data_IF_552921874866
#
_entry.id   IF_552921874866
#
_cell.length_a   1.000
_cell.length_b   1.000
_cell.length_c   1.000
_cell.angle_alpha   90.00
_cell.angle_beta   90.00
_cell.angle_gamma   90.00
#
_symmetry.space_group_name_H-M   'P 1'
#
loop_
_entity.id
_entity.type
_entity.pdbx_description
1 polymer ?
#
# COMPACT_ATOMS: atom_id res chain seq x y z
N UNK A 1 -9.09 17.89 8.10
CA UNK A 1 -9.33 18.82 6.97
C UNK A 1 -10.58 18.94 7.61
N UNK A 2 -10.69 21.04 7.78
CA UNK A 2 -12.01 21.30 8.14
C UNK A 2 -13.05 21.04 7.25
N UNK A 3 -12.93 21.21 6.30
CA UNK A 3 -14.31 20.63 5.21
C UNK A 3 -14.57 19.80 5.99
N UNK A 4 -13.73 18.39 5.59
CA UNK A 4 -14.23 17.05 5.89
C UNK A 4 -15.10 16.95 7.24
N UNK A 5 -14.38 17.14 8.20
CA UNK A 5 -14.72 17.44 9.59
C UNK A 5 -16.33 17.57 9.64
N UNK A 6 -16.91 19.24 8.84
CA UNK A 6 -17.71 19.95 9.03
C UNK A 6 -18.79 18.82 7.95
N UNK A 7 -18.34 18.07 7.07
CA UNK A 7 -19.24 17.40 6.43
C UNK A 7 -19.54 16.44 6.57
N UNK A 8 -18.53 15.41 7.96
CA UNK A 8 -19.27 14.23 8.75
C UNK A 8 -20.02 14.55 9.86
N UNK A 9 -20.13 15.47 10.40
CA UNK A 9 -20.63 16.37 11.51
C UNK A 9 -22.08 16.61 10.50
N UNK A 10 -22.59 17.52 9.83
CA UNK A 10 -23.42 17.38 8.77
C UNK A 10 -24.33 16.66 8.28
N UNK A 11 -23.53 15.25 7.98
CA UNK A 11 -24.29 13.67 7.41
C UNK A 11 -24.31 13.24 9.18
N UNK A 12 -23.78 13.35 10.10
CA UNK A 12 -24.03 12.64 11.31
C UNK A 12 -25.45 13.18 12.19
N UNK A 13 -25.41 14.55 11.95
CA UNK A 13 -26.98 15.23 12.29
C UNK A 13 -28.03 15.27 11.28
N UNK A 14 -27.68 14.78 10.09
CA UNK A 14 -29.01 13.93 9.41
C UNK A 14 -29.17 12.95 9.95
N UNK A 15 -28.78 12.04 10.73
CA UNK A 15 -28.76 10.64 11.34
C UNK A 15 -28.15 9.44 10.14
N UNK A 16 -27.25 10.16 9.23
CA UNK A 16 -26.88 9.21 8.15
C UNK A 16 -25.91 8.71 8.48
N UNK A 17 -24.90 7.82 7.76
CA UNK A 17 -23.61 7.05 8.38
C UNK A 17 -22.40 7.85 6.99
N UNK A 18 -21.79 8.02 7.99
CA UNK A 18 -20.15 8.24 7.39
C UNK A 18 -19.54 7.27 6.71
N UNK A 19 -18.13 7.50 6.28
CA UNK A 19 -17.04 6.58 5.92
C UNK A 19 -15.61 7.18 5.83
N UNK A 20 -14.72 7.39 7.03
CA UNK A 20 -13.83 7.66 6.35
C UNK A 20 -12.31 6.28 5.91
N UNK A 21 -12.40 6.35 4.78
CA UNK A 21 -11.58 5.47 4.42
C UNK A 21 -10.05 5.97 4.05
N UNK A 22 -8.84 5.17 4.50
CA UNK A 22 -7.82 5.21 4.65
C UNK A 22 -7.30 4.03 3.56
N UNK A 23 -6.70 4.90 2.33
CA UNK A 23 -5.52 4.19 1.47
C UNK A 23 -4.36 3.82 1.80
N UNK A 24 -4.25 2.86 2.32
CA UNK A 24 -3.13 2.30 3.42
C UNK A 24 -1.75 1.45 2.02
N UNK A 25 -2.59 0.88 1.11
CA UNK A 25 -1.36 0.34 -0.32
C UNK A 25 -0.35 1.33 -0.65
N UNK A 26 0.92 0.89 -0.08
CA UNK A 26 2.10 1.31 -1.10
C UNK A 26 2.53 1.81 0.36
N UNK A 27 2.36 2.52 1.04
CA UNK A 27 2.77 3.36 2.17
C UNK A 27 2.99 2.68 4.00
N UNK A 28 3.92 1.90 3.89
CA UNK A 28 4.21 1.33 5.56
C UNK A 28 3.98 2.07 6.32
N UNK A 29 3.34 2.10 7.68
CA UNK A 29 3.05 3.03 8.51
C UNK A 29 4.26 3.15 9.27
N UNK A 30 4.89 4.26 10.08
CA UNK A 30 6.35 3.96 10.34
C UNK A 30 6.54 4.64 11.85
N UNK A 31 6.83 4.10 13.26
CA UNK A 31 7.20 4.67 14.26
C UNK A 31 8.52 5.56 14.14
N UNK A 32 8.63 6.74 14.34
CA UNK A 32 9.74 8.05 14.28
C UNK A 32 9.91 8.54 15.92
N UNK A 33 11.16 9.17 16.15
CA UNK A 33 11.21 10.05 17.45
C UNK A 33 10.90 11.47 16.82
N UNK A 34 9.68 12.26 17.43
CA UNK A 34 8.91 12.99 17.16
C UNK A 34 10.30 14.37 17.38
N UNK A 35 11.01 14.23 18.11
CA UNK A 35 12.30 15.11 18.25
C UNK A 35 13.55 15.24 17.77
N UNK A 36 13.98 14.01 16.85
CA UNK A 36 14.89 14.13 15.88
C UNK A 36 14.56 13.80 14.60
N UNK A 37 13.74 12.75 14.46
CA UNK A 37 12.86 12.31 13.03
C UNK A 37 13.69 10.95 12.84
N UNK A 38 14.61 10.30 14.01
CA UNK A 38 14.69 9.00 13.70
C UNK A 38 13.52 7.93 13.50
N UNK A 39 13.46 7.06 12.88
CA UNK A 39 13.05 6.06 12.16
C UNK A 39 13.38 4.35 12.53
N UNK A 40 12.31 4.46 13.67
CA UNK A 40 12.34 2.80 13.88
C UNK A 40 12.30 1.71 13.26
N UNK A 41 13.81 0.97 13.12
CA UNK A 41 13.71 0.23 11.59
C UNK A 41 13.93 -1.35 12.65
N UNK A 42 13.25 -2.30 11.91
CA UNK A 42 13.09 -3.45 12.54
C UNK A 42 14.40 -4.24 12.45
N UNK A 43 14.61 -4.95 13.28
CA UNK A 43 16.45 -5.45 13.31
C UNK A 43 16.86 -6.80 12.18
N UNK A 44 15.35 -7.54 11.84
CA UNK A 44 15.62 -8.61 10.90
C UNK A 44 14.74 -8.06 8.87
N UNK A 45 14.74 -6.84 9.10
CA UNK A 45 14.74 -6.56 7.59
C UNK A 45 15.11 -5.10 7.50
N UNK A 46 14.84 -4.09 6.03
CA UNK A 46 14.68 -3.33 5.77
C UNK A 46 13.44 -2.39 6.35
N UNK A 47 12.54 -2.77 6.79
CA UNK A 47 11.18 -2.00 6.61
C UNK A 47 11.02 -1.41 8.55
N UNK A 48 10.29 -0.61 8.51
CA UNK A 48 10.36 0.25 9.53
C UNK A 48 9.16 -0.91 10.74
N UNK A 49 9.19 -0.47 11.91
CA UNK A 49 8.51 -1.39 13.29
C UNK A 49 7.14 0.10 12.84
N UNK A 50 5.69 -0.61 13.29
CA UNK A 50 4.75 0.22 13.73
C UNK A 50 4.13 -0.03 15.39
N UNK A 51 4.26 1.26 15.91
CA UNK A 51 3.74 0.88 16.86
C UNK A 51 2.23 0.66 16.77
N UNK A 52 1.94 -0.39 18.04
CA UNK A 52 0.70 -0.39 18.72
C UNK A 52 0.23 -0.13 19.56
N UNK A 53 -1.02 1.08 20.01
CA UNK A 53 -0.42 1.77 21.32
C UNK A 53 -1.88 1.10 22.16
N UNK A 54 -2.57 0.38 21.89
CA UNK A 54 -3.48 -0.42 22.28
C UNK A 54 -2.59 -1.59 23.23
N UNK A 55 -1.75 -2.48 22.29
CA UNK A 55 -0.53 -2.97 22.65
C UNK A 55 0.05 -3.15 23.27
N UNK A 56 0.86 -1.35 23.32
CA UNK A 56 1.88 -0.78 23.66
C UNK A 56 3.41 -2.02 23.74
N UNK A 57 3.38 -2.12 21.91
CA UNK A 57 4.49 -2.69 21.06
C UNK A 57 4.91 -1.94 20.33
N UNK A 58 5.69 -2.50 19.68
CA UNK A 58 6.29 -2.12 18.44
C UNK A 58 6.28 -3.41 17.39
N UNK A 59 5.75 -3.45 16.37
CA UNK A 59 6.04 -4.48 15.33
C UNK A 59 6.17 -4.67 14.30
N UNK A 60 7.17 -5.43 13.41
CA UNK A 60 7.28 -5.61 12.02
C UNK A 60 6.14 -6.48 11.32
N UNK A 61 5.26 -5.91 10.16
CA UNK A 61 4.14 -6.60 9.73
C UNK A 61 4.34 -7.44 8.29
N UNK A 62 6.18 -7.21 8.26
CA UNK A 62 6.76 -8.17 7.11
C UNK A 62 7.36 -9.68 7.87
N UNK A 63 8.48 -9.27 9.03
CA UNK A 63 8.81 -11.20 9.71
C UNK A 63 7.54 -11.26 10.81
N UNK A 64 6.95 -10.36 11.57
CA UNK A 64 6.45 -10.63 12.93
C UNK A 64 7.23 -10.03 13.76
N UNK A 65 8.26 -9.75 13.99
CA UNK A 65 9.19 -9.29 14.98
C UNK A 65 8.48 -8.45 15.71
N UNK A 66 8.59 -8.31 16.83
CA UNK A 66 7.66 -7.66 17.79
C UNK A 66 9.07 -7.44 19.13
N UNK A 67 9.12 -5.53 19.66
CA UNK A 67 9.78 -5.33 21.24
C UNK A 67 8.94 -4.35 21.25
N UNK A 68 9.18 -3.86 22.53
CA UNK A 68 8.64 -2.81 23.18
C UNK A 68 9.31 -1.52 23.13
N UNK A 69 8.56 -0.43 22.59
CA UNK A 69 8.52 1.20 22.00
C UNK A 69 9.69 1.46 23.89
N UNK A 70 11.26 1.76 22.65
CA UNK A 70 12.20 2.47 23.58
C UNK A 70 11.29 3.64 24.46
N UNK A 71 11.99 3.79 25.99
CA UNK A 71 11.88 4.86 26.66
C UNK A 71 12.44 6.40 26.74
N UNK A 72 13.85 5.79 25.65
CA UNK A 72 14.75 7.16 24.94
C UNK A 72 14.77 6.93 23.73
N UNK A 73 14.84 7.61 22.87
CA UNK A 73 15.02 7.63 21.39
C UNK A 73 16.43 7.20 21.22
N UNK A 74 16.85 5.81 20.64
CA UNK A 74 17.73 5.21 20.65
C UNK A 74 19.11 6.42 19.59
N UNK A 75 18.75 7.22 19.08
CA UNK A 75 19.64 8.31 18.18
C UNK A 75 19.69 9.55 19.04
N UNK A 76 18.97 10.17 20.05
CA UNK A 76 18.90 11.44 20.58
C UNK A 76 18.63 11.21 22.00
N UNK A 77 18.46 10.41 22.44
CA UNK A 77 18.44 10.09 23.91
C UNK A 77 17.09 11.01 24.58
N UNK A 78 16.18 11.55 23.39
CA UNK A 78 14.98 11.81 24.11
C UNK A 78 13.95 11.67 24.64
N UNK A 79 13.51 11.56 25.98
CA UNK A 79 12.46 11.22 26.63
C UNK A 79 11.43 10.69 26.25
N UNK A 80 10.71 9.59 26.32
CA UNK A 80 9.16 9.32 25.54
C UNK A 80 8.90 10.07 24.00
N UNK A 81 9.71 10.02 23.33
CA UNK A 81 9.61 10.85 21.93
C UNK A 81 8.95 9.80 20.81
N UNK A 82 8.65 8.70 20.93
CA UNK A 82 8.03 7.54 19.64
C UNK A 82 6.54 8.33 19.35
N UNK A 83 6.75 8.40 18.27
CA UNK A 83 5.53 8.75 18.02
C UNK A 83 5.42 7.77 16.47
N UNK A 84 3.90 7.25 16.25
CA UNK A 84 3.26 6.20 15.07
C UNK A 84 3.50 7.57 13.97
N UNK A 85 3.85 7.36 12.73
CA UNK A 85 3.62 8.32 11.98
C UNK A 85 2.95 7.42 10.57
N UNK A 86 1.91 8.06 9.92
CA UNK A 86 1.02 7.84 8.56
C UNK A 86 -0.24 7.64 9.13
N UNK A 87 -1.27 8.26 8.40
CA UNK A 87 -2.37 7.76 8.47
C UNK A 87 -3.05 6.10 9.11
N UNK A 88 -2.37 6.08 10.21
CA UNK A 88 -3.17 4.90 11.40
C UNK A 88 -4.46 5.40 11.29
N UNK A 89 -5.53 3.80 10.87
CA UNK A 89 -6.39 3.66 11.54
C UNK A 89 -6.99 3.99 13.20
N UNK A 90 -5.95 3.86 14.32
CA UNK A 90 -5.89 3.82 14.95
C UNK A 90 -5.90 5.63 15.24
N UNK A 91 -4.96 6.34 14.72
CA UNK A 91 -5.22 7.44 14.84
C UNK A 91 -6.40 8.58 14.05
N UNK A 92 -6.70 7.94 13.31
CA UNK A 92 -8.32 8.48 12.51
C UNK A 92 -9.50 8.21 13.65
N UNK A 93 -9.04 7.05 14.36
CA UNK A 93 -10.24 6.66 15.42
C UNK A 93 -10.12 7.56 16.64
N UNK A 94 -8.86 8.16 16.81
CA UNK A 94 -8.47 8.91 18.35
C UNK A 94 -9.41 10.09 17.94
N UNK A 95 -9.09 10.93 16.34
CA UNK A 95 -9.51 12.03 16.13
C UNK A 95 -10.87 12.12 16.04
N UNK A 96 -11.71 11.23 15.42
CA UNK A 96 -12.56 11.26 15.01
C UNK A 96 -13.46 10.87 16.70
N UNK A 97 -12.65 10.06 17.72
CA UNK A 97 -13.50 9.85 18.71
C UNK A 97 -13.58 11.56 19.62
N UNK A 98 -12.45 12.62 19.54
CA UNK A 98 -12.01 13.58 20.02
C UNK A 98 -13.58 14.50 19.46
N UNK A 99 -13.35 14.41 18.08
CA UNK A 99 -14.40 15.41 17.43
C UNK A 99 -15.88 15.00 17.39
N UNK A 100 -15.95 14.13 17.33
CA UNK A 100 -17.74 13.12 17.17
C UNK A 100 -17.76 12.01 18.85
N UNK A 101 -17.88 12.44 19.84
CA UNK A 101 -17.85 11.81 20.98
C UNK A 101 -19.09 11.09 20.95
N UNK A 102 -20.47 11.41 20.52
CA UNK A 102 -21.27 10.85 20.61
C UNK A 102 -22.14 9.53 19.53
N UNK A 103 -20.60 9.85 18.38
CA UNK A 103 -21.45 9.10 17.07
C UNK A 103 -20.73 7.68 17.56
N UNK A 104 -21.35 6.38 16.81
CA UNK A 104 -21.13 5.38 17.37
C UNK A 104 -20.22 4.64 16.59
N UNK A 105 -19.41 4.39 16.40
CA UNK A 105 -17.88 4.05 15.60
C UNK A 105 -17.34 2.71 15.15
N UNK A 106 -16.54 2.22 14.13
CA UNK A 106 -16.73 0.75 13.63
C UNK A 106 -15.38 0.92 13.00
N UNK A 107 -14.11 -0.20 13.44
CA UNK A 107 -13.32 -0.06 12.75
C UNK A 107 -13.66 -1.16 11.96
N UNK A 108 -13.28 -1.24 10.20
CA UNK A 108 -13.29 -1.92 9.33
C UNK A 108 -12.11 -2.17 8.80
N UNK A 109 -11.30 -2.58 9.29
CA UNK A 109 -9.27 -2.91 8.52
C UNK A 109 -8.96 -4.43 8.93
N UNK A 110 -8.21 -4.63 7.51
CA UNK A 110 -7.63 -5.61 7.79
C UNK A 110 -7.19 -6.34 8.98
N UNK A 111 -6.58 -5.64 9.52
CA UNK A 111 -5.57 -5.99 10.71
C UNK A 111 -6.25 -6.00 12.49
N UNK A 112 -7.08 -5.72 12.38
CA UNK A 112 -8.83 -5.36 13.60
C UNK A 112 -9.62 -6.26 13.06
N UNK A 113 -9.82 -7.02 12.06
CA UNK A 113 -11.08 -8.03 11.89
C UNK A 113 -10.35 -9.82 11.56
N UNK A 114 -10.84 -10.43 12.76
CA UNK A 114 -9.98 -11.86 12.73
C UNK A 114 -10.41 -12.49 11.68
N UNK A 115 -11.23 -12.66 11.59
CA UNK A 115 -11.70 -13.37 9.95
C UNK A 115 -12.91 -12.73 8.81
N UNK A 116 -13.37 -13.42 7.86
CA UNK A 116 -14.87 -13.57 7.25
C UNK A 116 -16.00 -13.02 8.27
N UNK A 117 -16.11 -14.07 8.65
CA UNK A 117 -17.81 -13.86 9.94
C UNK A 117 -17.27 -12.45 10.49
N UNK A 118 -16.17 -12.22 11.26
CA UNK A 118 -16.29 -10.92 11.90
C UNK A 118 -16.42 -9.67 11.17
N UNK A 119 -16.27 -9.84 9.83
CA UNK A 119 -16.19 -8.71 8.66
C UNK A 119 -18.01 -8.90 8.65
N UNK A 120 -18.42 -10.22 8.24
CA UNK A 120 -20.02 -10.01 8.34
C UNK A 120 -20.81 -9.47 9.37
N UNK A 121 -20.32 -9.98 10.55
CA UNK A 121 -21.23 -9.13 11.59
C UNK A 121 -21.15 -7.45 11.80
N UNK A 122 -19.82 -6.97 11.45
CA UNK A 122 -18.98 -5.63 11.33
C UNK A 122 -20.56 -5.15 10.16
N UNK A 123 -20.76 -5.62 8.80
CA UNK A 123 -21.41 -5.30 8.04
C UNK A 123 -22.79 -5.18 8.24
N UNK A 124 -23.45 -6.07 9.19
CA UNK A 124 -24.52 -5.96 9.62
C UNK A 124 -24.97 -5.33 10.69
N UNK A 125 -24.34 -4.70 11.52
CA UNK A 125 -24.30 -3.71 12.13
C UNK A 125 -23.76 -2.27 11.94
N UNK A 126 -23.61 -2.36 10.44
CA UNK A 126 -23.97 -1.00 9.89
C UNK A 126 -25.13 -0.62 8.96
N UNK A 127 -25.22 -2.04 8.44
CA UNK A 127 -26.82 -2.06 7.45
C UNK A 127 -27.80 -1.72 8.66
N UNK A 128 -28.15 -2.16 10.07
CA UNK A 128 -28.81 -2.00 10.71
C UNK A 128 -28.95 -0.31 11.81
N UNK A 129 -28.10 0.18 10.67
CA UNK A 129 -27.64 1.47 12.10
C UNK A 129 -27.20 1.24 13.06
N UNK A 130 -26.56 0.54 13.47
CA UNK A 130 -25.69 0.29 14.81
C UNK A 130 -24.35 1.18 14.60
N UNK A 131 -24.03 1.81 13.79
CA UNK A 131 -23.11 2.30 13.59
C UNK A 131 -23.56 3.78 12.76
N UNK A 132 -22.64 4.86 13.21
CA UNK A 132 -22.61 6.32 12.57
C UNK A 132 -21.48 6.97 11.27
N UNK A 133 -20.42 6.13 12.55
CA UNK A 133 -18.87 6.45 11.46
C UNK A 133 -18.43 5.44 11.54
N UNK A 134 -18.01 4.82 10.56
CA UNK A 134 -17.24 3.94 9.75
C UNK A 134 -15.43 4.28 9.35
N UNK A 135 -14.70 4.07 9.98
CA UNK A 135 -13.09 4.08 9.65
C UNK A 135 -12.43 2.77 8.87
N UNK A 136 -12.36 2.68 8.03
CA UNK A 136 -12.33 1.55 7.08
C UNK A 136 -11.15 1.51 6.10
N UNK A 137 -10.46 0.51 5.76
CA UNK A 137 -9.83 0.17 4.89
C UNK A 137 -9.96 -0.51 3.73
N UNK A 138 -9.43 -1.02 2.84
CA UNK A 138 -9.99 -2.19 1.76
C UNK A 138 -10.96 -3.02 1.90
N UNK A 139 -11.15 -3.72 3.20
CA UNK A 139 -12.46 -4.21 2.97
C UNK A 139 -13.48 -3.58 3.36
N UNK A 140 -13.75 -2.49 3.32
CA UNK A 140 -15.43 -2.00 3.21
C UNK A 140 -15.64 -1.74 1.89
N UNK A 141 -14.79 -1.77 0.78
CA UNK A 141 -15.03 -1.75 -0.41
C UNK A 141 -15.31 -2.94 -1.25
N UNK A 142 -15.77 -4.21 -0.63
CA UNK A 142 -16.03 -5.62 -1.19
C UNK A 142 -17.36 -5.75 -0.88
N UNK A 143 -17.98 -5.96 -1.41
CA UNK A 143 -19.66 -7.35 -1.55
C UNK A 143 -20.37 -6.48 -0.69
N UNK A 144 -20.41 -5.51 -0.01
CA UNK A 144 -21.55 -5.08 0.83
C UNK A 144 -22.27 -3.76 0.64
N UNK A 145 -23.16 -3.36 0.88
CA UNK A 145 -24.04 -1.99 0.40
C UNK A 145 -24.81 -1.54 1.77
N UNK A 146 -24.39 -0.70 1.54
CA UNK A 146 -24.74 0.44 3.10
C UNK A 146 -25.64 1.54 2.70
N UNK A 147 -27.14 1.03 2.52
CA UNK A 147 -28.16 2.28 2.48
C UNK A 147 -28.40 3.51 2.45
N UNK A 148 -27.54 4.05 4.11
CA UNK A 148 -27.33 5.28 4.85
C UNK A 148 -25.93 5.48 4.62
N UNK A 149 -25.20 5.22 3.98
CA UNK A 149 -24.19 5.13 3.83
C UNK A 149 -23.96 6.85 2.65
N UNK A 150 -24.26 7.78 3.06
CA UNK A 150 -24.44 9.32 2.01
C UNK A 150 -22.97 10.14 1.97
N UNK A 151 -21.74 9.92 2.87
CA UNK A 151 -20.90 10.49 2.54
C UNK A 151 -19.58 9.22 3.02
N UNK A 152 -18.73 9.76 1.80
CA UNK A 152 -17.36 9.19 2.38
C UNK A 152 -16.48 10.20 2.18
N UNK A 153 -15.58 10.15 2.93
CA UNK A 153 -13.96 11.07 2.90
C UNK A 153 -13.28 10.13 2.66
N UNK A 154 -12.19 10.03 1.49
CA UNK A 154 -10.79 9.54 1.14
C UNK A 154 -9.95 10.68 1.64
N UNK A 155 -9.11 10.01 2.99
CA UNK A 155 -8.16 10.33 4.16
C UNK A 155 -7.05 10.04 3.17
N UNK A 156 -5.96 11.43 3.24
CA UNK A 156 -4.98 10.93 2.13
C UNK A 156 -4.85 9.88 0.66
N UNK A 157 -5.61 11.14 -0.02
CA UNK A 157 -5.90 9.84 -1.65
C UNK A 157 -4.64 9.71 -1.82
N UNK A 158 -3.93 10.90 -1.82
CA UNK A 158 -2.81 10.17 -3.06
C UNK A 158 -1.39 9.29 -2.09
N UNK A 159 -1.81 9.12 -1.08
CA UNK A 159 -0.60 8.19 -0.53
C UNK A 159 0.00 7.04 -1.47
N UNK A 160 -0.85 6.00 -2.49
CA UNK A 160 -0.70 5.24 -3.35
C UNK A 160 -0.09 5.68 -4.18
N UNK A 161 0.44 7.04 -4.70
CA UNK A 161 1.00 7.88 -5.59
C UNK A 161 2.70 7.82 -5.58
N UNK A 162 2.65 7.57 -4.08
CA UNK A 162 4.36 7.97 -3.92
C UNK A 162 4.54 6.91 -4.26
N UNK A 163 6.26 6.42 -4.89
CA UNK A 163 7.12 5.60 -5.32
C UNK A 163 7.87 5.23 -6.39
N UNK A 164 7.72 4.16 -6.92
CA UNK A 164 8.49 3.52 -8.18
C UNK A 164 7.83 2.35 -8.50
N UNK A 165 6.23 2.15 -8.26
CA UNK A 165 5.62 0.99 -8.74
C UNK A 165 4.93 1.88 -10.19
N UNK A 166 5.03 0.88 -10.76
CA UNK A 166 4.56 1.51 -12.34
C UNK A 166 3.03 1.58 -12.41
N UNK A 167 2.52 0.80 -11.60
CA UNK A 167 0.71 0.43 -11.73
C UNK A 167 0.55 1.79 -10.30
N UNK A 168 1.14 2.04 -9.44
CA UNK A 168 0.36 2.81 -8.89
C UNK A 168 -0.76 3.59 -8.42
N UNK A 169 -0.86 4.54 -10.43
CA UNK A 169 -1.87 5.62 -10.58
C UNK A 169 -3.08 4.61 -11.04
N UNK A 170 -2.52 3.57 -11.73
CA UNK A 170 -3.97 3.05 -12.21
C UNK A 170 -4.73 2.14 -10.98
N UNK A 171 -3.85 1.54 -9.83
CA UNK A 171 -4.48 1.24 -8.88
C UNK A 171 -5.15 1.89 -7.38
N UNK A 172 -4.74 3.10 -7.79
CA UNK A 172 -5.05 4.82 -6.81
C UNK A 172 -6.28 4.93 -7.38
N UNK A 173 -6.98 4.93 -8.91
CA UNK A 173 -7.64 5.51 -9.67
C UNK A 173 -8.78 4.49 -9.22
N UNK A 174 -8.56 3.07 -9.53
CA UNK A 174 -9.31 1.92 -9.46
C UNK A 174 -10.07 2.04 -8.13
N UNK A 175 -9.45 1.46 -7.12
CA UNK A 175 -9.62 1.51 -5.53
C UNK A 175 -10.23 2.76 -5.58
N UNK A 176 -10.22 3.84 -5.49
CA UNK A 176 -10.66 5.65 -4.98
C UNK A 176 -11.89 5.59 -6.18
N UNK A 177 -12.21 5.15 -7.31
CA UNK A 177 -13.41 4.84 -7.61
C UNK A 177 -14.37 4.13 -7.04
N UNK A 178 -13.80 2.41 -6.89
CA UNK A 178 -14.62 1.58 -6.19
C UNK A 178 -15.33 2.17 -4.66
N UNK A 179 -14.47 2.88 -3.86
CA UNK A 179 -14.75 3.65 -2.33
C UNK A 179 -15.73 4.26 -2.68
N UNK A 180 -15.41 5.77 -3.85
CA UNK A 180 -16.31 6.54 -4.16
C UNK A 180 -18.06 5.92 -4.56
N UNK A 181 -18.12 4.81 -5.32
CA UNK A 181 -19.25 4.29 -5.70
C UNK A 181 -19.87 3.69 -4.59
N UNK A 182 -19.45 3.88 -3.17
CA UNK A 182 -20.24 3.10 -2.00
C UNK A 182 -20.92 4.10 -1.42
N UNK A 183 -20.96 5.50 -1.90
CA UNK A 183 -21.59 6.68 -1.18
C UNK A 183 -22.89 6.71 -2.38
N UNK A 184 -24.19 6.88 -1.36
CA UNK A 184 -25.47 7.06 -2.14
C UNK A 184 -25.31 5.82 -3.65
N UNK A 185 -26.67 5.37 -2.69
CA UNK A 185 -27.57 4.44 -3.65
C UNK A 185 -29.04 4.64 -3.21
N UNK A 186 -29.68 4.02 -4.09
CA UNK A 186 -31.43 4.63 -4.36
C UNK A 186 -31.90 6.02 -3.61
N UNK A 187 -32.07 6.17 -2.74
CA UNK A 187 -32.78 7.17 -2.83
C UNK A 187 -32.25 8.42 -1.63
N UNK A 188 -31.14 8.35 -1.41
CA UNK A 188 -30.05 9.50 -1.20
C UNK A 188 -28.96 9.51 -1.68
N UNK A 189 -28.94 11.37 -2.47
CA UNK A 189 -27.57 11.10 -2.71
C UNK A 189 -26.00 10.99 -2.41
N UNK A 190 -25.24 10.54 -2.35
CA UNK A 190 -23.42 10.23 -1.81
C UNK A 190 -22.80 11.44 -2.20
N UNK A 191 -22.18 12.03 -1.11
CA UNK A 191 -21.51 12.67 -1.44
C UNK A 191 -19.39 12.11 -0.85
N UNK A 192 -18.64 12.48 -2.26
CA UNK A 192 -17.05 11.71 -1.89
C UNK A 192 -16.42 13.31 -1.69
N UNK A 193 -15.70 13.12 -0.60
CA UNK A 193 -14.65 13.82 -0.79
C UNK A 193 -13.25 12.93 -0.38
N UNK A 194 -12.34 13.89 -1.25
CA UNK A 194 -11.41 13.65 -1.21
C UNK A 194 -10.02 14.74 -0.76
N UNK A 195 -9.85 13.92 0.49
CA UNK A 195 -8.25 14.94 0.97
C UNK A 195 -6.89 14.11 0.61
N UNK A 196 -5.95 15.45 -0.42
CA UNK A 196 -5.14 15.25 -1.36
C UNK A 196 -4.23 16.80 -0.80
N UNK A 197 -3.04 16.19 -1.04
CA UNK A 197 -1.94 17.40 -0.57
C UNK A 197 -1.32 17.31 -2.44
N UNK A 198 -1.86 16.50 -2.78
CA UNK A 198 -1.72 16.60 -4.64
C UNK A 198 -2.83 16.76 -5.41
N UNK A 199 -3.90 17.80 -5.42
CA UNK A 199 -4.94 17.85 -6.33
C UNK A 199 -4.99 17.82 -7.45
N UNK A 200 -3.70 18.32 -8.04
CA UNK A 200 -3.94 18.48 -9.48
C UNK A 200 -3.23 17.13 -10.10
N UNK A 201 -3.03 16.05 -9.36
CA UNK A 201 -2.82 14.80 -9.79
C UNK A 201 -3.39 14.85 -10.92
N UNK A 202 -3.44 13.86 -11.73
CA UNK A 202 -4.42 13.66 -12.98
C UNK A 202 -5.21 12.09 -12.28
N UNK A 203 -4.44 11.45 -11.84
CA UNK A 203 -5.92 10.65 -10.53
C UNK A 203 -6.71 11.27 -10.08
N UNK A 204 -6.35 12.09 -8.93
CA UNK A 204 -7.14 13.19 -8.64
C UNK A 204 -8.33 13.89 -9.38
N UNK A 205 -7.71 14.43 -10.61
CA UNK A 205 -8.51 14.88 -11.55
C UNK A 205 -9.35 14.23 -12.15
N UNK A 206 -9.07 12.73 -12.44
CA UNK A 206 -9.69 12.04 -12.81
C UNK A 206 -11.19 11.41 -12.33
N UNK A 207 -10.56 11.40 -11.32
CA UNK A 207 -11.95 11.07 -9.97
C UNK A 207 -12.57 12.08 -9.83
N UNK A 208 -12.28 13.45 -9.57
CA UNK A 208 -13.45 14.42 -10.02
C UNK A 208 -14.29 14.62 -11.48
N UNK A 209 -13.80 14.14 -12.39
CA UNK A 209 -14.25 14.58 -13.51
C UNK A 209 -15.00 13.76 -14.04
N UNK A 210 -14.61 12.49 -13.86
CA UNK A 210 -15.00 11.24 -13.97
C UNK A 210 -14.60 10.67 -15.91
N UNK A 211 -13.65 11.50 -15.80
CA UNK A 211 -13.42 11.23 -17.24
C UNK A 211 -12.17 10.22 -17.05
N UNK A 212 -12.53 8.98 -16.75
CA UNK A 212 -11.66 7.64 -16.40
C UNK A 212 -11.14 6.98 -17.54
N UNK A 213 -12.06 7.29 -19.06
CA UNK A 213 -11.65 6.88 -20.17
C UNK A 213 -10.59 7.34 -20.71
N UNK A 214 -10.55 8.68 -20.62
CA UNK A 214 -8.89 9.45 -20.98
C UNK A 214 -8.23 9.10 -20.39
N UNK A 215 -8.09 9.07 -18.91
CA UNK A 215 -7.27 9.11 -17.78
C UNK A 215 -6.61 7.11 -18.21
N UNK A 216 -7.27 6.26 -18.17
CA UNK A 216 -6.54 5.03 -18.79
C UNK A 216 -6.10 4.95 -20.31
N UNK A 217 -6.21 5.65 -21.62
CA UNK A 217 -5.91 6.12 -22.63
C UNK A 217 -4.33 6.62 -22.55
N UNK A 218 -4.15 7.64 -21.78
CA UNK A 218 -3.17 8.16 -21.34
C UNK A 218 -2.35 8.00 -20.74
N UNK A 219 -2.52 6.73 -19.63
CA UNK A 219 -1.61 6.09 -18.95
C UNK A 219 -1.27 4.61 -19.63
N UNK A 220 -2.10 4.48 -20.51
CA UNK A 220 -2.00 3.10 -21.62
C UNK A 220 -0.51 3.65 -22.72
N UNK A 221 -1.06 4.60 -22.96
CA UNK A 221 0.18 5.92 -24.10
C UNK A 221 1.45 5.75 -23.47
N UNK A 222 1.54 5.94 -22.61
CA UNK A 222 2.93 6.44 -21.55
C UNK A 222 3.23 5.34 -21.23
N UNK A 223 2.73 3.93 -21.19
CA UNK A 223 3.32 2.73 -20.99
C UNK A 223 3.65 2.37 -22.45
N UNK A 224 3.48 2.60 -23.72
CA UNK A 224 4.21 2.25 -24.99
C UNK A 224 5.63 2.36 -25.32
N UNK A 225 6.28 3.50 -25.22
CA UNK A 225 7.04 3.27 -25.79
C UNK A 225 8.28 2.75 -25.01
N UNK A 226 8.38 2.73 -24.08
CA UNK A 226 8.92 1.55 -22.86
C UNK A 226 8.88 0.01 -22.61
N UNK A 227 7.65 -0.23 -23.58
CA UNK A 227 7.40 -2.11 -23.81
C UNK A 227 6.77 -2.41 -22.59
N UNK A 228 6.18 -1.33 -21.78
CA UNK A 228 5.45 -1.59 -19.83
C UNK A 228 4.57 -2.05 -20.13
N UNK A 229 4.25 -3.78 -19.22
CA UNK A 229 3.05 -4.18 -19.40
C UNK A 229 1.94 -2.70 -19.13
N UNK A 230 0.76 -2.97 -20.56
CA UNK A 230 0.59 -4.19 -21.34
C UNK A 230 0.91 -4.61 -22.36
N UNK A 231 1.73 -3.38 -22.82
CA UNK A 231 2.87 -3.50 -23.98
C UNK A 231 4.09 -4.50 -24.02
N UNK A 232 4.22 -4.94 -23.33
CA UNK A 232 5.12 -5.96 -23.45
C UNK A 232 5.10 -6.63 -21.71
N UNK A 233 6.47 -7.34 -21.47
CA UNK A 233 6.49 -8.35 -20.42
C UNK A 233 7.74 -7.76 -19.66
N UNK A 234 7.40 -8.29 -17.71
CA UNK A 234 8.20 -7.81 -17.18
C UNK A 234 8.48 -9.03 -16.25
N UNK A 235 9.96 -9.41 -15.97
CA UNK A 235 10.25 -10.50 -15.12
C UNK A 235 11.05 -9.88 -14.30
N UNK A 236 10.60 -9.89 -12.78
CA UNK A 236 11.50 -9.96 -11.78
C UNK A 236 12.12 -11.46 -11.24
N UNK A 237 13.83 -11.16 -11.39
CA UNK A 237 14.64 -12.18 -10.62
C UNK A 237 14.85 -11.54 -9.25
N UNK A 238 14.09 -12.05 -8.20
CA UNK A 238 14.72 -11.87 -6.92
C UNK A 238 15.50 -13.06 -6.05
N UNK A 239 16.92 -12.67 -6.04
CA UNK A 239 17.87 -13.04 -5.10
C UNK A 239 18.08 -13.11 -4.03
N UNK A 240 18.08 -14.06 -2.95
CA UNK A 240 18.11 -14.02 -2.06
C UNK A 240 18.79 -15.27 -0.87
N UNK A 241 19.73 -14.49 -0.10
CA UNK A 241 20.70 -15.22 0.84
C UNK A 241 20.54 -15.00 2.29
N UNK A 242 20.74 -15.86 3.26
CA UNK A 242 21.55 -14.99 4.35
C UNK A 242 22.80 -14.72 4.63
N UNK A 243 23.64 -15.35 3.71
CA UNK A 243 24.76 -14.11 3.78
C UNK A 243 25.08 -13.16 2.28
N UNK A 244 24.59 -11.78 2.77
CA UNK A 244 24.81 -10.86 1.76
C UNK A 244 25.58 -10.98 0.55
N UNK A 245 26.81 -11.70 1.04
CA UNK A 245 28.24 -11.35 0.24
C UNK A 245 27.64 -12.65 -1.59
N UNK A 246 27.32 -13.89 -0.39
CA UNK A 246 26.76 -14.69 -1.68
C UNK A 246 25.43 -14.23 -2.39
N UNK A 247 24.76 -13.40 -1.79
CA UNK A 247 23.69 -12.70 -2.72
C UNK A 247 24.11 -11.99 -3.88
N UNK A 248 25.14 -11.47 -3.39
CA UNK A 248 25.88 -10.21 -4.14
C UNK A 248 26.62 -10.63 -5.45
N UNK A 249 26.99 -11.69 -5.13
CA UNK A 249 27.77 -12.59 -6.15
C UNK A 249 26.82 -13.06 -6.88
N UNK A 250 26.01 -13.80 -6.88
CA UNK A 250 25.28 -14.49 -7.30
C UNK A 250 23.98 -13.30 -8.35
N UNK A 251 23.80 -12.49 -8.01
CA UNK A 251 23.10 -11.15 -8.28
C UNK A 251 23.77 -10.43 -8.99
N UNK A 252 25.44 -10.29 -9.55
CA UNK A 252 26.58 -9.46 -10.18
C UNK A 252 26.44 -10.45 -11.46
N UNK A 253 26.73 -12.12 -11.04
CA UNK A 253 27.06 -13.04 -11.91
C UNK A 253 25.65 -13.06 -13.09
N UNK A 254 24.47 -13.57 -12.72
CA UNK A 254 23.20 -13.12 -13.22
C UNK A 254 22.95 -11.76 -14.21
N UNK A 255 23.19 -10.68 -13.38
CA UNK A 255 23.68 -9.57 -14.25
C UNK A 255 24.36 -9.33 -15.09
N UNK A 256 26.01 -10.24 -15.44
CA UNK A 256 26.87 -10.26 -16.39
C UNK A 256 26.63 -11.08 -17.30
N UNK A 257 25.32 -12.34 -16.84
CA UNK A 257 25.35 -13.10 -18.10
C UNK A 257 24.02 -12.85 -18.58
N UNK A 258 23.33 -11.61 -18.43
CA UNK A 258 22.25 -11.11 -18.42
C UNK A 258 21.75 -11.11 -20.57
N UNK A 259 20.83 -11.87 -20.57
CA UNK A 259 20.42 -11.83 -21.82
C UNK A 259 20.48 -9.96 -22.45
N UNK A 260 20.65 -9.76 -23.94
CA UNK A 260 20.31 -8.55 -24.44
C UNK A 260 20.21 -8.68 -25.66
N UNK A 261 19.57 -8.05 -26.69
CA UNK A 261 19.16 -7.73 -27.67
C UNK A 261 17.92 -6.93 -27.71
N UNK A 262 17.10 -6.89 -29.09
CA UNK A 262 16.21 -6.13 -29.70
C UNK A 262 15.58 -5.94 -29.23
N UNK A 263 14.50 -5.51 -28.59
CA UNK A 263 13.19 -5.62 -27.37
C UNK A 263 13.25 -6.03 -26.19
N UNK A 264 14.92 -6.70 -25.74
CA UNK A 264 15.13 -6.92 -24.88
C UNK A 264 15.81 -6.48 -23.82
N UNK A 265 15.65 -5.96 -22.51
CA UNK A 265 16.45 -5.06 -21.54
C UNK A 265 16.63 -5.96 -20.15
N UNK A 266 17.62 -5.71 -19.48
CA UNK A 266 17.39 -6.13 -18.33
C UNK A 266 18.28 -4.84 -17.18
N UNK A 267 17.98 -4.77 -16.21
CA UNK A 267 17.75 -3.35 -15.12
C UNK A 267 18.01 -4.05 -13.99
N UNK A 268 19.39 -3.48 -13.63
CA UNK A 268 20.10 -4.19 -12.01
C UNK A 268 21.23 -4.64 -12.00
N UNK A 269 21.81 -5.40 -11.44
CA UNK A 269 21.30 -5.87 -9.70
C UNK A 269 20.92 -4.84 -9.12
N UNK A 270 20.11 -4.20 -8.32
CA UNK A 270 19.56 -3.44 -7.35
C UNK A 270 19.11 -4.37 -6.08
N UNK A 271 19.44 -3.75 -4.95
CA UNK A 271 18.50 -4.09 -4.05
C UNK A 271 17.32 -4.09 -4.06
N UNK A 272 16.26 -5.29 -3.55
CA UNK A 272 14.83 -5.35 -3.72
C UNK A 272 14.56 -4.26 -2.46
N UNK A 273 13.25 -3.88 -3.01
CA UNK A 273 12.51 -2.78 -2.13
C UNK A 273 12.43 -3.18 -0.44
N UNK A 274 12.56 -4.38 0.09
CA UNK A 274 12.86 -4.51 0.94
C UNK A 274 14.45 -5.54 1.06
N UNK A 275 15.42 -5.03 1.15
CA UNK A 275 16.54 -5.72 1.05
C UNK A 275 17.31 -6.36 1.58
N UNK A 276 16.60 -6.65 2.55
CA UNK A 276 16.65 -7.35 3.93
C UNK A 276 15.13 -7.85 4.75
N UNK A 277 14.81 -9.14 4.44
CA UNK A 277 13.61 -9.60 4.88
C UNK A 277 13.57 -11.20 5.72
N UNK A 278 13.05 -10.89 6.82
CA UNK A 278 13.26 -12.14 7.85
C UNK A 278 14.56 -12.78 7.84
N UNK A 279 15.47 -11.69 7.70
CA UNK A 279 16.93 -12.09 7.79
C UNK A 279 17.81 -12.60 6.41
N UNK A 280 17.17 -12.72 5.55
CA UNK A 280 17.62 -12.82 4.20
C UNK A 280 18.55 -11.82 3.31
N UNK A 281 19.22 -11.10 2.87
CA UNK A 281 19.33 -10.44 2.00
C UNK A 281 18.92 -10.64 0.79
N UNK A 282 18.51 -9.16 0.22
CA UNK A 282 17.83 -9.20 -1.23
C UNK A 282 18.27 -8.39 -2.49
N UNK A 283 18.18 -9.23 -3.45
CA UNK A 283 18.36 -8.07 -4.72
C UNK A 283 17.54 -8.60 -6.07
N UNK A 284 17.29 -7.79 -6.64
CA UNK A 284 16.71 -7.76 -8.00
C UNK A 284 17.12 -7.59 -9.17
N UNK A 285 16.84 -8.04 -10.16
CA UNK A 285 17.01 -7.62 -11.36
C UNK A 285 15.89 -7.80 -12.11
N UNK A 286 15.14 -6.99 -13.49
CA UNK A 286 14.02 -7.07 -13.43
C UNK A 286 14.33 -7.11 -15.07
N UNK A 287 14.09 -8.32 -16.07
CA UNK A 287 13.99 -8.34 -17.33
C UNK A 287 12.44 -7.30 -18.19
N UNK A 288 13.20 -7.09 -18.89
CA UNK A 288 11.44 -6.25 -19.64
C UNK A 288 11.99 -6.59 -20.80
N UNK A 289 11.20 -7.07 -21.81
CA UNK A 289 10.55 -7.59 -23.07
C UNK A 289 9.88 -7.43 -23.73
N UNK A 290 9.80 -7.19 -24.88
CA UNK A 290 8.27 -6.91 -26.12
C UNK A 290 7.47 -8.18 -26.03
N UNK A 291 6.26 -8.28 -26.04
CA UNK A 291 5.24 -8.58 -26.23
C UNK A 291 5.14 -10.26 -26.96
N UNK A 292 5.95 -10.33 -27.87
CA UNK A 292 6.47 -11.36 -28.68
C UNK A 292 7.42 -12.03 -28.49
N UNK A 293 8.08 -11.52 -27.57
CA UNK A 293 9.40 -12.65 -27.01
C UNK A 293 9.00 -13.58 -26.27
N UNK A 294 9.05 -14.65 -26.50
CA UNK A 294 8.79 -15.98 -25.13
C UNK A 294 9.67 -15.81 -24.33
N UNK A 295 9.79 -15.24 -23.40
CA UNK A 295 10.37 -14.96 -21.77
C UNK A 295 10.87 -16.47 -21.22
N UNK A 296 10.00 -17.54 -21.44
CA UNK A 296 10.69 -18.55 -20.63
C UNK A 296 12.03 -19.46 -21.11
N UNK A 297 12.03 -19.55 -22.51
CA UNK A 297 13.12 -19.70 -23.03
C UNK A 297 14.88 -19.08 -22.49
N UNK A 298 14.24 -17.84 -22.59
CA UNK A 298 15.62 -16.47 -22.48
C UNK A 298 15.74 -16.90 -20.89
N UNK A 299 14.87 -17.34 -19.86
CA UNK A 299 14.87 -17.29 -18.39
C UNK A 299 15.83 -18.69 -18.30
N UNK A 300 15.34 -19.62 -18.90
CA UNK A 300 15.85 -20.80 -18.91
C UNK A 300 17.36 -20.40 -19.23
N UNK A 301 17.70 -20.29 -20.38
CA UNK A 301 19.07 -20.14 -21.07
C UNK A 301 20.09 -19.11 -19.93
N UNK A 302 19.29 -18.32 -19.24
CA UNK A 302 20.02 -17.17 -18.62
C UNK A 302 20.40 -17.91 -17.41
N UNK A 303 19.64 -18.61 -16.67
CA UNK A 303 19.97 -19.20 -15.44
C UNK A 303 20.63 -20.44 -15.29
N UNK A 304 20.63 -21.20 -16.89
CA UNK A 304 21.65 -21.97 -16.73
C UNK A 304 23.29 -21.98 -16.77
N UNK A 305 23.57 -20.14 -17.08
CA UNK A 305 24.50 -19.65 -17.15
C UNK A 305 25.54 -19.41 -16.01
N UNK A 306 24.75 -19.46 -15.10
CA UNK A 306 25.08 -19.15 -13.39
C UNK A 306 24.84 -20.23 -12.49
N UNK A 307 25.91 -20.48 -11.89
CA UNK A 307 25.82 -21.56 -10.42
C UNK A 307 25.43 -21.11 -9.91
N UNK A 308 24.21 -21.45 -8.77
CA UNK A 308 23.55 -20.56 -7.77
C UNK A 308 23.83 -21.69 -6.07
N UNK A 309 24.62 -21.17 -5.01
CA UNK A 309 25.17 -21.91 -4.28
C UNK A 309 23.91 -22.28 -3.43
N UNK A 310 24.10 -23.45 -2.89
CA UNK A 310 22.75 -23.97 -2.32
C UNK A 310 22.03 -22.67 -1.02
N UNK A 311 23.05 -22.33 -0.49
CA UNK A 311 22.53 -20.94 0.75
C UNK A 311 21.82 -19.87 -0.41
N UNK A 312 22.03 -19.68 -1.45
CA UNK A 312 20.97 -18.81 -2.13
C UNK A 312 19.74 -19.46 -3.07
N UNK A 313 18.92 -18.63 -3.16
CA UNK A 313 17.84 -19.03 -3.82
C UNK A 313 17.23 -17.74 -4.67
N UNK A 314 17.11 -18.09 -6.08
CA UNK A 314 16.59 -17.35 -7.49
C UNK A 314 15.15 -17.45 -7.21
N UNK A 315 14.39 -16.54 -7.25
CA UNK A 315 13.29 -16.88 -7.21
C UNK A 315 12.92 -15.88 -8.90
N UNK A 316 12.01 -16.35 -9.45
CA UNK A 316 11.66 -15.56 -10.98
C UNK A 316 9.73 -15.82 -10.92
N UNK A 317 9.61 -14.20 -11.05
CA UNK A 317 8.04 -13.50 -10.84
C UNK A 317 7.89 -12.92 -12.42
N UNK A 318 7.10 -14.33 -12.98
CA UNK A 318 7.03 -13.30 -14.18
C UNK A 318 5.27 -12.45 -14.43
N UNK A 319 5.58 -11.19 -15.23
CA UNK A 319 4.47 -10.53 -15.26
C UNK A 319 3.97 -9.97 -13.84
N UNK A 320 5.37 -9.30 -12.81
CA UNK A 320 5.15 -8.53 -11.34
C UNK A 320 3.71 -8.19 -11.48
N UNK A 321 2.96 -8.17 -11.11
CA UNK A 321 1.49 -7.06 -10.21
C UNK A 321 2.49 -6.50 -9.31
N UNK A 322 2.82 -6.44 -8.82
CA UNK A 322 3.38 -6.11 -7.09
C UNK A 322 4.96 -5.64 -7.44
N UNK A 323 5.63 -4.30 -7.12
CA UNK A 323 7.00 -4.00 -7.29
C UNK A 323 7.90 -4.15 -5.72
N UNK A 324 7.17 -4.54 -4.74
CA UNK A 324 7.81 -4.40 -3.56
C UNK A 324 8.06 -6.03 -3.37
#
# INVERSE_FOLDING_TARGET
SPALVTAVAETLARGEQAMLFLNRRGYAPLTLCRACGHRLRCPNCTAWLVEHRAARRLQCHHCGHVEAPPSHCPSCAAPHSTVPIGPGVERVLEEAAALFPDARRLVMASDTLPGPAAAAAAAEAIERREVDLIIGTQIVAKGWHFPFLTLVGVVDADLGLAGGDLRAAERTVQLLHQVAGRAGRAEHPGRVLLQSFAPDHPVMQALVSGEYEGFMAAEAAARRPGSWPPFGRLVALIISSPDQTAADRVARDLGRAAPAGEGVEVLGPAPAPLALLRGRHRRRLLLKARRDIGVQRLLDAWMAKVDVPGNVRVQVDVDPVGFL
#
